data_IF_348679000729
#
_entry.id   IF_348679000729
#
_cell.length_a   1.000
_cell.length_b   1.000
_cell.length_c   1.000
_cell.angle_alpha   90.00
_cell.angle_beta   90.00
_cell.angle_gamma   90.00
#
_symmetry.space_group_name_H-M   'P 1'
#
loop_
_entity.id
_entity.type
_entity.pdbx_description
1 polymer ?
#
# COMPACT_ATOMS: atom_id res chain seq x y z
N UNK A 1 -6.68 2.01 -21.24
CA UNK A 1 -6.98 3.63 -20.49
C UNK A 1 -5.81 4.33 -21.02
N UNK A 2 -4.54 4.44 -20.43
CA UNK A 2 -3.24 4.70 -20.84
C UNK A 2 -2.94 5.18 -22.19
N UNK A 3 -3.20 3.91 -22.56
CA UNK A 3 -3.12 3.98 -24.57
C UNK A 3 -4.83 4.77 -25.24
N UNK A 4 -5.78 5.01 -24.70
CA UNK A 4 -6.49 5.52 -24.96
C UNK A 4 -6.09 7.65 -24.82
N UNK A 5 -5.82 7.66 -23.78
CA UNK A 5 -4.98 8.98 -23.35
C UNK A 5 -3.97 9.09 -24.48
N UNK A 6 -2.98 8.74 -24.83
CA UNK A 6 -1.97 8.33 -25.35
C UNK A 6 -2.38 8.25 -27.24
N UNK A 7 -3.52 8.15 -27.31
CA UNK A 7 -4.26 7.96 -29.00
C UNK A 7 -3.41 6.74 -29.52
N UNK A 8 -2.99 6.24 -28.94
CA UNK A 8 -2.20 4.75 -29.51
C UNK A 8 -2.77 3.57 -29.89
N UNK A 9 -2.94 2.52 -30.99
CA UNK A 9 -3.04 1.60 -31.06
C UNK A 9 -2.91 0.06 -30.27
N UNK A 10 -2.96 -0.99 -30.57
CA UNK A 10 -2.16 -2.55 -30.53
C UNK A 10 -1.41 -2.15 -31.75
N UNK A 11 -1.26 -1.84 -33.03
CA UNK A 11 -0.99 -1.80 -34.07
C UNK A 11 0.67 -1.38 -33.99
N UNK A 12 0.63 0.30 -33.47
CA UNK A 12 2.39 0.70 -32.72
C UNK A 12 2.93 -0.25 -32.52
N UNK A 13 2.88 -1.16 -31.47
CA UNK A 13 3.72 -2.64 -30.95
C UNK A 13 4.47 -1.66 -29.96
N UNK A 14 4.38 -0.68 -29.20
CA UNK A 14 4.79 0.34 -28.28
C UNK A 14 4.63 -0.77 -26.76
N UNK A 15 5.76 -0.56 -26.29
CA UNK A 15 6.00 -1.56 -25.30
C UNK A 15 5.42 -0.68 -23.53
N UNK A 16 4.43 -1.08 -22.56
CA UNK A 16 4.01 -0.85 -21.99
C UNK A 16 4.44 0.02 -20.92
N UNK A 17 6.05 -0.10 -20.75
CA UNK A 17 6.66 0.22 -20.24
C UNK A 17 7.03 1.87 -20.89
N UNK A 18 7.45 2.48 -21.82
CA UNK A 18 7.11 3.51 -22.93
C UNK A 18 5.86 4.28 -22.34
N UNK A 19 4.68 3.43 -22.43
CA UNK A 19 3.55 3.83 -22.14
C UNK A 19 3.63 4.62 -21.07
N UNK A 20 3.67 3.81 -20.17
CA UNK A 20 3.98 4.26 -18.59
C UNK A 20 4.74 5.27 -18.25
N UNK A 21 6.21 5.31 -19.04
CA UNK A 21 6.95 6.43 -19.08
C UNK A 21 6.51 7.98 -19.55
N UNK A 22 5.75 7.86 -20.42
CA UNK A 22 4.74 8.32 -21.32
C UNK A 22 3.81 9.48 -20.44
N UNK A 23 2.84 8.59 -19.77
CA UNK A 23 1.32 9.40 -19.20
C UNK A 23 2.08 9.72 -17.79
N UNK A 24 2.80 9.33 -17.45
CA UNK A 24 3.55 9.56 -15.89
C UNK A 24 2.13 9.24 -14.69
N UNK A 25 1.37 8.11 -15.31
CA UNK A 25 0.43 7.92 -14.61
C UNK A 25 0.88 7.31 -13.47
N UNK A 26 0.97 7.90 -12.31
CA UNK A 26 1.11 7.12 -11.02
C UNK A 26 0.29 5.77 -10.91
N UNK A 27 1.04 4.25 -11.08
CA UNK A 27 0.73 3.63 -10.59
C UNK A 27 -0.48 3.52 -9.38
N UNK A 28 -1.81 3.27 -9.63
CA UNK A 28 -3.07 3.54 -8.72
C UNK A 28 -2.45 2.50 -7.64
N UNK A 29 -1.95 1.22 -7.90
CA UNK A 29 -1.92 0.25 -6.63
C UNK A 29 -0.53 0.83 -5.95
N UNK A 30 0.60 1.78 -6.21
CA UNK A 30 1.48 2.19 -5.45
C UNK A 30 0.85 3.30 -4.95
N UNK A 31 0.04 4.16 -5.68
CA UNK A 31 -0.47 5.71 -5.07
C UNK A 31 -1.66 5.18 -3.42
N UNK A 32 -2.42 4.14 -4.15
CA UNK A 32 -3.29 3.42 -3.19
C UNK A 32 -2.64 2.77 -1.92
N UNK A 33 -1.62 2.20 -1.65
CA UNK A 33 -0.47 1.34 -0.95
C UNK A 33 -0.35 2.78 -0.50
N UNK A 34 0.49 4.19 -0.77
CA UNK A 34 1.09 5.57 -0.39
C UNK A 34 -0.28 5.82 0.65
N UNK A 35 -1.25 6.14 0.11
CA UNK A 35 -2.57 6.56 1.08
C UNK A 35 -2.81 5.31 2.55
N UNK A 36 -2.54 4.32 1.97
CA UNK A 36 -2.92 3.52 2.78
C UNK A 36 -2.06 3.22 3.99
N UNK A 37 -0.65 3.73 3.78
CA UNK A 37 0.39 3.89 4.60
C UNK A 37 0.37 5.46 5.96
N UNK A 38 0.07 6.01 4.95
CA UNK A 38 -0.24 7.48 5.61
C UNK A 38 -1.69 7.23 6.63
N UNK A 39 -2.54 6.82 6.16
CA UNK A 39 -3.60 6.40 7.23
C UNK A 39 -3.15 5.89 8.36
N UNK A 40 -2.12 4.44 7.94
CA UNK A 40 -1.74 3.29 8.94
C UNK A 40 -1.09 4.33 10.29
N UNK A 41 -0.04 4.96 10.02
CA UNK A 41 0.59 5.98 10.74
C UNK A 41 0.20 7.69 11.28
N UNK A 42 -0.80 8.25 10.81
CA UNK A 42 -2.14 8.91 11.52
C UNK A 42 -2.91 7.81 12.45
N UNK A 43 -3.20 6.75 12.65
CA UNK A 43 -4.08 5.93 13.28
C UNK A 43 -3.32 5.65 14.52
N UNK A 44 -1.87 5.23 14.22
CA UNK A 44 -0.56 4.78 15.44
C UNK A 44 -0.40 5.93 16.17
N UNK A 45 -0.43 7.82 15.46
CA UNK A 45 -0.76 8.75 16.51
C UNK A 45 -1.83 9.05 17.37
N UNK A 46 -3.03 8.87 16.78
CA UNK A 46 -4.02 9.13 17.45
C UNK A 46 -3.82 8.35 18.63
N UNK A 47 -4.40 9.30 20.04
CA UNK A 47 -4.75 8.74 21.24
C UNK A 47 -6.26 8.68 21.66
N UNK A 48 -6.51 9.10 21.17
CA UNK A 48 -8.98 8.67 21.01
C UNK A 48 -8.93 6.96 20.30
N UNK A 49 -7.27 6.25 20.63
CA UNK A 49 -7.51 4.67 20.20
C UNK A 49 -8.69 3.87 20.17
N UNK A 50 -9.70 4.03 20.00
CA UNK A 50 -10.58 2.65 19.66
C UNK A 50 -10.91 1.70 18.49
N UNK A 51 -10.94 2.75 17.47
CA UNK A 51 -11.60 2.36 16.10
C UNK A 51 -10.59 1.62 15.23
N UNK A 52 -9.78 2.85 14.81
CA UNK A 52 -9.01 2.89 13.84
C UNK A 52 -7.83 1.56 14.70
N UNK A 53 -7.14 1.54 15.82
CA UNK A 53 -6.38 0.79 15.98
C UNK A 53 -6.97 -0.83 16.04
N UNK A 54 -8.34 -1.02 15.90
CA UNK A 54 -8.83 -2.30 15.71
C UNK A 54 -8.87 -2.56 14.50
N UNK A 55 -8.75 -1.57 13.41
CA UNK A 55 -8.91 -2.06 12.27
C UNK A 55 -7.56 -2.13 11.54
N UNK A 56 -6.55 -1.69 12.75
CA UNK A 56 -4.64 -2.22 12.12
C UNK A 56 -4.60 -3.73 12.61
N UNK A 57 -5.54 -4.00 13.57
CA UNK A 57 -5.05 -5.51 14.10
C UNK A 57 -6.35 -6.24 13.59
N UNK A 58 -6.97 -5.88 13.14
CA UNK A 58 -8.44 -6.79 12.09
C UNK A 58 -7.65 -7.77 11.18
N UNK A 59 -7.89 -9.14 11.37
CA UNK A 59 -7.55 -10.05 11.04
C UNK A 59 -8.77 -11.14 10.12
N UNK A 60 -8.67 -11.55 8.95
CA UNK A 60 -9.72 -11.55 8.04
C UNK A 60 -9.97 -13.14 8.64
N UNK A 61 -11.30 -13.15 8.98
CA UNK A 61 -12.09 -14.36 9.52
C UNK A 61 -12.04 -15.70 8.33
N UNK A 62 -12.28 -15.34 7.13
CA UNK A 62 -12.10 -16.68 6.54
C UNK A 62 -10.44 -17.31 6.14
N UNK A 63 -10.32 -18.18 7.41
CA UNK A 63 -9.25 -19.08 7.14
C UNK A 63 -9.56 -20.56 6.57
N UNK A 64 -9.72 -20.82 5.14
CA UNK A 64 -9.50 -22.30 4.72
C UNK A 64 -8.24 -22.54 4.54
N UNK A 65 -7.20 -22.28 5.12
CA UNK A 65 -5.67 -22.00 4.85
C UNK A 65 -5.01 -23.22 5.72
N UNK A 66 -3.75 -23.69 5.46
CA UNK A 66 -2.95 -24.89 6.10
C UNK A 66 -2.53 -24.43 7.40
N UNK A 67 -2.55 -25.35 8.25
CA UNK A 67 -2.57 -25.05 9.59
C UNK A 67 -1.03 -24.12 10.39
N UNK A 68 -0.08 -24.20 9.23
CA UNK A 68 0.78 -23.45 9.49
C UNK A 68 1.28 -22.40 9.43
N UNK A 69 -0.20 -21.50 8.08
CA UNK A 69 0.95 -20.41 8.13
C UNK A 69 -0.23 -18.95 8.47
N UNK A 70 0.59 -18.04 9.45
CA UNK A 70 -0.44 -16.88 9.44
C UNK A 70 -1.09 -16.38 8.65
N UNK A 71 -2.89 -16.19 8.76
CA UNK A 71 -3.50 -15.38 7.96
C UNK A 71 -2.85 -14.00 7.53
N UNK A 72 -2.85 -14.29 6.41
CA UNK A 72 -2.02 -12.49 6.30
C UNK A 72 -3.30 -11.50 6.73
N UNK A 73 -2.59 -10.37 7.64
CA UNK A 73 -2.85 -9.28 8.21
C UNK A 73 -2.93 -7.81 7.44
N UNK A 74 -3.90 -6.87 7.66
CA UNK A 74 -3.40 -5.69 7.41
C UNK A 74 -1.66 -4.98 7.31
N UNK A 75 -0.98 -5.64 8.87
CA UNK A 75 0.03 -5.34 9.18
C UNK A 75 0.98 -5.67 8.77
N UNK A 76 0.57 -6.95 7.88
CA UNK A 76 2.00 -7.75 6.90
C UNK A 76 2.44 -7.19 5.64
N UNK A 77 1.28 -6.20 5.23
CA UNK A 77 1.69 -5.43 4.31
C UNK A 77 2.58 -4.11 5.30
N UNK A 78 2.49 -3.99 6.09
CA UNK A 78 3.24 -2.77 7.10
C UNK A 78 4.78 -3.33 7.00
N UNK A 79 4.59 -4.23 7.74
CA UNK A 79 5.73 -5.30 8.08
C UNK A 79 7.33 -5.34 7.02
N UNK A 80 6.29 -5.42 5.78
CA UNK A 80 6.85 -6.36 4.33
C UNK A 80 7.56 -4.80 4.07
N UNK A 81 7.32 -4.09 4.17
CA UNK A 81 7.71 -2.57 3.75
C UNK A 81 8.28 -2.17 4.64
N UNK A 82 8.12 -1.58 5.68
CA UNK A 82 8.97 -0.85 7.57
C UNK A 82 9.49 -1.46 7.75
N UNK A 83 9.70 -2.67 8.22
CA UNK A 83 10.09 -4.08 8.65
C UNK A 83 9.23 -4.03 10.11
N UNK A 84 9.97 -4.51 11.07
CA UNK A 84 9.00 -5.06 12.32
C UNK A 84 8.76 -4.02 13.41
N UNK A 85 9.92 -3.52 13.08
CA UNK A 85 10.05 -1.50 14.04
C UNK A 85 8.96 -0.51 13.48
N UNK A 86 7.51 -1.03 12.29
CA UNK A 86 6.85 -0.31 12.09
C UNK A 86 6.20 1.13 12.60
N UNK A 87 5.68 0.07 13.99
CA UNK A 87 4.76 0.98 15.06
C UNK A 87 5.58 1.97 15.33
N UNK A 88 7.12 1.42 16.13
CA UNK A 88 7.67 2.93 16.92
C UNK A 88 7.97 3.34 15.57
N UNK A 89 8.45 3.25 14.35
CA UNK A 89 8.61 4.28 13.15
C UNK A 89 7.55 5.49 13.18
N UNK A 90 6.58 4.72 13.32
CA UNK A 90 4.74 5.95 12.62
C UNK A 90 4.79 6.81 13.98
N UNK A 91 5.20 6.92 14.54
CA UNK A 91 4.76 7.58 16.09
C UNK A 91 5.85 8.73 15.94
N UNK A 92 6.96 8.83 15.57
CA UNK A 92 8.18 9.31 15.17
C UNK A 92 8.40 10.13 14.40
N UNK A 93 7.44 10.10 13.50
CA UNK A 93 7.43 11.01 11.59
C UNK A 93 8.63 10.33 10.69
N UNK A 94 9.54 9.43 10.98
CA UNK A 94 10.30 8.73 10.30
C UNK A 94 10.09 8.42 9.11
N UNK A 95 8.55 8.35 8.65
CA UNK A 95 8.00 7.92 7.52
C UNK A 95 7.85 8.52 6.27
N UNK A 96 8.29 9.43 6.21
CA UNK A 96 8.74 10.63 5.10
C UNK A 96 9.72 9.56 4.06
N UNK A 97 10.71 9.11 4.69
CA UNK A 97 11.49 8.67 3.56
C UNK A 97 10.65 7.19 2.45
N UNK A 98 9.70 6.44 2.57
CA UNK A 98 9.33 5.97 2.06
C UNK A 98 8.36 6.14 0.86
N UNK A 99 8.65 6.98 0.39
CA UNK A 99 7.69 7.75 -0.43
C UNK A 99 6.86 9.02 -0.85
N UNK A 100 7.92 10.08 -1.20
CA UNK A 100 7.11 11.43 -1.65
C UNK A 100 8.27 11.44 -2.85
#
# INVERSE_FOLDING_TARGET
MERAMLGVSLRDNIRNEEIHRRTKVTDIAQRMSGMKWQWAGHVCRRTDGHRGRRVLDWRRRIAKRSVRRHPVCLTDDLKKVAGIDWIRKAEVQQWTLVGC
#
